data_IF_609415100194
#
_entry.id   IF_609415100194
#
_cell.length_a   1.000
_cell.length_b   1.000
_cell.length_c   1.000
_cell.angle_alpha   90.00
_cell.angle_beta   90.00
_cell.angle_gamma   90.00
#
_symmetry.space_group_name_H-M   'P 1'
#
loop_
_entity.id
_entity.type
_entity.pdbx_description
1 polymer ?
#
# COMPACT_ATOMS: atom_id res chain seq x y z
N UNK A 1 12.89 34.67 37.36
CA UNK A 1 13.83 33.61 37.58
C UNK A 1 13.19 32.12 37.21
N UNK A 2 12.36 32.37 38.44
CA UNK A 2 11.98 30.61 38.90
C UNK A 2 10.44 30.46 38.76
N UNK A 3 9.46 31.35 37.86
CA UNK A 3 8.38 30.89 37.46
C UNK A 3 8.76 30.21 35.97
N UNK A 4 9.81 31.08 34.79
CA UNK A 4 10.37 30.82 33.88
C UNK A 4 10.51 29.28 33.73
N UNK A 5 11.73 29.15 34.90
CA UNK A 5 12.24 27.93 34.63
C UNK A 5 11.06 26.48 35.25
N UNK A 6 9.43 27.07 35.99
CA UNK A 6 8.67 26.14 36.27
C UNK A 6 7.91 25.92 34.87
N UNK A 7 7.92 26.93 33.78
CA UNK A 7 6.67 27.17 32.74
C UNK A 7 7.90 26.15 31.51
N UNK A 8 9.32 26.32 31.67
CA UNK A 8 9.95 25.35 30.77
C UNK A 8 9.75 23.83 31.53
N UNK A 9 10.09 23.76 32.72
CA UNK A 9 9.95 22.01 33.57
C UNK A 9 8.65 21.58 33.15
N UNK A 10 7.79 22.15 33.11
CA UNK A 10 6.00 21.74 32.81
C UNK A 10 5.95 21.77 31.32
N UNK A 11 6.46 22.31 30.80
CA UNK A 11 6.67 21.90 28.98
C UNK A 11 7.35 21.04 28.56
N UNK A 12 8.63 20.90 29.43
CA UNK A 12 9.33 19.37 29.60
C UNK A 12 8.95 18.05 30.14
N UNK A 13 8.15 18.67 30.72
CA UNK A 13 7.25 17.38 31.63
C UNK A 13 6.06 16.70 30.54
N UNK A 14 5.45 17.62 29.91
CA UNK A 14 4.29 17.55 28.72
C UNK A 14 5.04 16.61 27.63
N UNK A 15 6.09 16.98 26.89
CA UNK A 15 7.13 16.54 25.69
C UNK A 15 7.38 14.77 26.29
N UNK A 16 8.00 14.98 27.83
CA UNK A 16 8.07 13.24 28.40
C UNK A 16 6.77 12.22 28.40
N UNK A 17 5.67 12.84 28.14
CA UNK A 17 4.35 12.19 28.61
C UNK A 17 3.70 11.53 27.11
N UNK A 18 4.11 11.87 26.22
CA UNK A 18 4.59 11.46 24.82
C UNK A 18 5.38 10.35 24.33
N UNK A 19 5.68 9.67 25.37
CA UNK A 19 6.22 8.36 25.00
C UNK A 19 4.94 7.53 24.43
N UNK A 20 4.44 7.09 23.36
CA UNK A 20 3.98 6.33 22.89
C UNK A 20 4.98 5.01 23.30
N UNK A 21 3.70 4.19 23.63
CA UNK A 21 4.33 2.82 23.87
C UNK A 21 4.87 2.23 22.86
N UNK A 22 6.25 2.15 22.18
CA UNK A 22 6.26 1.16 21.55
C UNK A 22 6.49 -0.22 21.35
N UNK A 23 4.89 -0.81 21.46
CA UNK A 23 5.14 -2.02 21.45
C UNK A 23 5.96 -2.86 20.52
N UNK A 24 6.83 -3.50 21.36
CA UNK A 24 8.10 -4.22 20.98
C UNK A 24 7.83 -5.58 19.90
N UNK A 25 7.19 -5.63 18.62
CA UNK A 25 7.41 -6.68 18.00
C UNK A 25 8.82 -7.19 17.71
N UNK A 26 8.55 -9.02 17.75
CA UNK A 26 9.93 -9.19 18.22
C UNK A 26 10.42 -8.79 16.61
N UNK A 27 12.16 -8.52 16.77
CA UNK A 27 12.32 -7.97 15.71
C UNK A 27 12.12 -8.60 13.69
N UNK A 28 11.59 -7.95 13.19
CA UNK A 28 12.05 -8.92 12.02
C UNK A 28 12.95 -9.78 11.40
N UNK A 29 13.10 -11.29 11.20
CA UNK A 29 14.04 -11.41 10.35
C UNK A 29 14.77 -10.48 9.51
N UNK A 30 16.41 -10.81 9.71
CA UNK A 30 17.40 -9.98 8.55
C UNK A 30 17.34 -10.56 7.37
N UNK A 31 17.11 -9.52 6.29
CA UNK A 31 16.64 -9.80 5.04
C UNK A 31 18.08 -8.48 4.00
N UNK A 32 18.62 -9.71 2.86
CA UNK A 32 19.11 -9.10 2.28
C UNK A 32 18.86 -7.95 1.23
N UNK A 33 17.66 -8.18 0.52
CA UNK A 33 16.95 -7.91 -0.62
C UNK A 33 16.98 -6.18 -0.04
N UNK A 34 17.57 -5.63 -0.76
CA UNK A 34 17.54 -4.04 -0.73
C UNK A 34 15.87 -2.88 -0.63
N UNK A 35 14.94 -3.75 -1.36
CA UNK A 35 13.68 -3.28 -0.67
C UNK A 35 12.70 -4.24 -0.59
N UNK A 36 12.05 -3.82 0.09
CA UNK A 36 11.21 -5.07 1.16
C UNK A 36 9.98 -4.75 1.49
N UNK A 37 8.98 -5.35 1.54
CA UNK A 37 7.17 -5.15 2.13
C UNK A 37 6.95 -6.88 2.46
N UNK A 38 6.05 -6.30 3.60
CA UNK A 38 5.57 -7.62 4.24
C UNK A 38 4.03 -6.78 4.30
N UNK A 39 3.11 -7.37 3.68
CA UNK A 39 1.88 -6.73 3.59
C UNK A 39 0.53 -7.67 4.15
N UNK A 40 -0.45 -7.42 4.80
CA UNK A 40 -1.56 -8.31 4.78
C UNK A 40 -2.37 -7.84 3.55
N UNK A 41 -2.48 -9.36 2.70
CA UNK A 41 -2.99 -9.31 1.96
C UNK A 41 -4.63 -8.68 2.03
N UNK A 42 -5.10 -8.82 2.78
CA UNK A 42 -6.61 -8.89 3.06
C UNK A 42 -6.85 -7.09 3.43
N UNK A 43 -5.95 -6.58 4.32
CA UNK A 43 -6.45 -5.38 4.62
C UNK A 43 -5.66 -4.13 3.58
N UNK A 44 -4.23 -4.26 3.28
CA UNK A 44 -3.41 -3.57 2.80
C UNK A 44 -1.93 -2.87 3.82
N UNK A 45 -2.49 -3.55 4.86
CA UNK A 45 -1.78 -2.92 5.92
C UNK A 45 0.03 -3.22 6.10
N UNK A 46 0.82 -2.12 5.73
CA UNK A 46 2.03 -2.48 5.76
C UNK A 46 3.15 -3.28 6.74
N UNK A 47 3.03 -4.44 7.54
CA UNK A 47 4.02 -5.09 8.58
C UNK A 47 4.79 -4.92 8.69
N UNK A 48 5.86 -4.68 7.97
CA UNK A 48 7.14 -4.63 7.87
C UNK A 48 7.76 -3.88 6.42
N UNK A 49 8.19 -2.94 6.46
CA UNK A 49 8.79 -2.31 5.27
C UNK A 49 10.47 -1.55 5.55
N UNK A 50 11.44 -2.31 4.08
CA UNK A 50 12.75 -1.50 4.50
C UNK A 50 12.61 -0.97 2.75
N UNK A 51 13.31 0.08 2.86
CA UNK A 51 13.19 1.10 1.40
C UNK A 51 12.19 0.47 0.53
N UNK A 52 10.80 -0.15 0.85
CA UNK A 52 9.62 -0.35 0.21
C UNK A 52 9.01 0.25 -0.61
N UNK A 53 9.31 1.85 -0.73
CA UNK A 53 8.90 2.62 -1.88
C UNK A 53 9.72 3.38 -2.58
N UNK A 54 11.58 2.49 -2.50
CA UNK A 54 12.02 2.78 -3.50
C UNK A 54 12.91 2.20 -4.91
N UNK A 55 11.91 2.58 -5.72
CA UNK A 55 12.49 2.22 -7.48
C UNK A 55 13.12 1.45 -7.38
N UNK A 56 13.08 0.55 -7.92
CA UNK A 56 14.31 -0.48 -8.72
C UNK A 56 13.64 -1.36 -10.09
N UNK A 57 14.41 -2.10 -10.51
CA UNK A 57 13.91 -2.64 -11.94
C UNK A 57 13.36 -3.81 -11.90
N UNK A 58 12.17 -4.20 -11.80
CA UNK A 58 11.73 -5.45 -11.31
C UNK A 58 11.89 -6.78 -12.01
N UNK A 59 12.35 -6.96 -13.09
CA UNK A 59 12.98 -8.06 -13.56
C UNK A 59 10.90 -9.04 -13.93
N UNK A 60 11.14 -10.24 -14.16
CA UNK A 60 10.00 -11.20 -14.16
C UNK A 60 8.75 -10.93 -13.39
N UNK A 61 9.20 -9.98 -12.12
CA UNK A 61 8.22 -10.02 -11.42
C UNK A 61 6.82 -8.67 -11.86
N UNK A 62 7.17 -7.73 -12.99
CA UNK A 62 6.10 -7.32 -14.24
C UNK A 62 5.19 -8.27 -14.15
N UNK A 63 5.44 -9.08 -14.84
CA UNK A 63 4.57 -10.37 -15.05
C UNK A 63 3.42 -10.51 -14.20
N UNK A 64 3.04 -10.17 -13.05
CA UNK A 64 2.26 -9.96 -11.93
C UNK A 64 0.75 -9.22 -12.76
N UNK A 65 1.22 -7.92 -13.57
CA UNK A 65 0.54 -6.80 -13.87
C UNK A 65 0.10 -7.56 -15.34
N UNK A 66 0.75 -7.84 -15.75
CA UNK A 66 0.61 -9.01 -17.35
C UNK A 66 -0.71 -10.04 -16.94
N UNK A 67 -0.54 -10.45 -16.18
CA UNK A 67 -1.31 -11.68 -15.58
C UNK A 67 -2.53 -11.18 -15.19
N UNK A 68 -2.06 -10.21 -14.54
CA UNK A 68 -3.79 -8.94 -14.15
C UNK A 68 -4.71 -8.72 -14.81
N UNK A 69 -4.00 -7.92 -16.02
CA UNK A 69 -4.28 -7.50 -17.17
C UNK A 69 -5.53 -8.54 -18.32
N UNK A 70 -4.51 -9.52 -17.99
CA UNK A 70 -5.20 -10.78 -18.86
C UNK A 70 -6.77 -11.50 -18.20
N UNK A 71 -6.03 -11.48 -17.03
CA UNK A 71 -7.35 -12.31 -16.26
C UNK A 71 -8.68 -10.70 -16.27
N UNK A 72 -8.18 -10.27 -15.98
CA UNK A 72 -9.77 -8.72 -16.28
C UNK A 72 -9.92 -8.61 -17.89
N UNK A 73 -9.29 -8.46 -18.87
CA UNK A 73 -9.64 -8.35 -20.13
C UNK A 73 -9.78 -9.82 -21.49
N UNK A 74 -9.71 -10.80 -20.94
CA UNK A 74 -10.08 -12.22 -21.74
C UNK A 74 -11.01 -12.82 -21.31
N UNK A 75 -11.44 -14.09 -21.83
CA UNK A 75 -12.50 -14.95 -21.44
C UNK A 75 -10.92 -15.78 -21.51
N UNK A 76 -10.99 -16.95 -20.61
CA UNK A 76 -9.60 -18.46 -20.28
C UNK A 76 -9.92 -18.99 -21.56
N UNK A 77 -11.01 -19.24 -22.64
CA UNK A 77 -11.23 -20.09 -23.56
C UNK A 77 -10.80 -19.40 -24.49
N UNK A 78 -10.33 -18.42 -24.96
CA UNK A 78 -10.28 -17.43 -26.12
C UNK A 78 -8.98 -17.59 -26.82
N UNK A 79 -8.69 -17.80 -27.86
CA UNK A 79 -7.56 -18.56 -28.78
C UNK A 79 -7.11 -17.36 -28.95
N UNK A 80 -6.00 -17.08 -28.76
CA UNK A 80 -4.42 -16.23 -29.01
C UNK A 80 -3.73 -16.65 -30.25
N UNK A 81 -3.94 -15.85 -31.47
CA UNK A 81 -2.68 -16.34 -32.17
C UNK A 81 -1.44 -15.75 -32.65
N UNK A 82 -0.69 -16.00 -32.26
CA UNK A 82 0.64 -16.02 -32.21
C UNK A 82 1.31 -15.19 -33.48
N UNK A 83 1.44 -13.47 -32.85
CA UNK A 83 1.93 -12.71 -34.10
C UNK A 83 3.84 -12.80 -34.32
N UNK A 84 4.18 -12.39 -35.07
CA UNK A 84 5.59 -12.15 -35.60
C UNK A 84 6.73 -11.75 -34.62
N UNK A 85 6.69 -10.83 -33.56
CA UNK A 85 7.40 -10.27 -32.68
C UNK A 85 7.69 -11.33 -31.42
N UNK A 86 6.42 -12.08 -30.92
CA UNK A 86 6.60 -12.68 -29.47
C UNK A 86 7.81 -13.32 -29.73
N UNK A 87 7.75 -14.46 -30.86
CA UNK A 87 8.84 -15.41 -30.62
C UNK A 87 10.24 -14.99 -30.95
N UNK A 88 10.43 -13.95 -31.08
CA UNK A 88 11.73 -13.17 -31.23
C UNK A 88 11.95 -12.63 -30.07
N UNK A 89 11.17 -12.81 -29.22
CA UNK A 89 11.61 -12.36 -27.31
C UNK A 89 13.08 -13.17 -26.28
N UNK A 90 13.87 -12.72 -25.92
CA UNK A 90 14.48 -13.52 -25.20
C UNK A 90 13.97 -13.72 -24.00
N UNK A 91 15.16 -14.27 -23.25
CA UNK A 91 14.79 -14.99 -21.81
C UNK A 91 14.12 -15.93 -21.58
N UNK A 92 13.47 -16.56 -20.55
CA UNK A 92 12.30 -17.48 -20.11
C UNK A 92 11.26 -17.54 -21.60
N UNK A 93 11.00 -19.01 -22.16
CA UNK A 93 9.93 -19.08 -23.38
C UNK A 93 9.78 -20.42 -22.86
N UNK A 94 8.76 -20.70 -23.49
CA UNK A 94 7.80 -22.40 -24.28
C UNK A 94 8.27 -22.23 -25.69
N UNK A 95 8.70 -21.20 -26.48
CA UNK A 95 9.13 -21.52 -27.96
C UNK A 95 8.22 -21.71 -28.60
N UNK A 96 6.67 -20.68 -28.50
CA UNK A 96 5.97 -20.64 -29.71
C UNK A 96 6.42 -20.25 -30.56
N UNK A 97 5.73 -20.06 -31.89
CA UNK A 97 5.82 -19.69 -32.87
C UNK A 97 4.80 -18.76 -33.62
N UNK A 98 5.21 -18.53 -34.77
CA UNK A 98 4.13 -17.04 -35.70
C UNK A 98 3.42 -18.23 -35.75
N UNK A 99 1.93 -17.46 -35.78
CA UNK A 99 0.89 -18.09 -36.43
C UNK A 99 0.44 -19.89 -35.39
N UNK A 100 0.97 -19.74 -34.39
CA UNK A 100 0.71 -20.87 -33.46
C UNK A 100 -0.35 -20.20 -32.36
N UNK A 101 -1.74 -21.30 -32.10
CA UNK A 101 -2.74 -20.66 -31.62
C UNK A 101 -2.69 -21.87 -30.40
N UNK A 102 -2.85 -20.80 -29.21
CA UNK A 102 -3.06 -21.39 -27.93
C UNK A 102 -4.12 -20.66 -27.22
N UNK A 103 -4.78 -21.28 -26.29
CA UNK A 103 -5.46 -20.55 -25.29
C UNK A 103 -5.18 -19.31 -24.23
N UNK A 104 -5.82 -18.37 -23.92
CA UNK A 104 -5.33 -17.40 -22.90
C UNK A 104 -5.07 -18.52 -21.15
N UNK A 105 -5.66 -19.16 -21.20
CA UNK A 105 -5.49 -20.21 -19.89
C UNK A 105 -3.92 -20.94 -19.83
N UNK A 106 -3.59 -21.38 -21.53
CA UNK A 106 -2.52 -21.96 -21.86
C UNK A 106 -1.56 -21.33 -21.33
N UNK A 107 -1.54 -20.07 -21.98
CA UNK A 107 -0.36 -18.99 -22.03
C UNK A 107 -0.34 -18.35 -20.38
N UNK A 108 -1.49 -18.52 -19.74
CA UNK A 108 -1.36 -17.72 -18.44
C UNK A 108 -0.47 -18.86 -17.49
N UNK A 109 -0.76 -19.83 -17.33
CA UNK A 109 0.10 -21.25 -17.55
C UNK A 109 1.42 -20.97 -17.65
N UNK A 110 1.76 -20.62 -18.73
CA UNK A 110 3.35 -20.19 -19.36
C UNK A 110 4.09 -19.12 -18.57
N UNK A 111 2.88 -18.14 -18.53
CA UNK A 111 3.78 -17.12 -18.15
C UNK A 111 3.89 -17.01 -16.28
N UNK A 112 2.79 -17.64 -15.36
CA UNK A 112 2.52 -17.83 -14.07
C UNK A 112 3.70 -18.73 -13.98
N UNK A 113 3.80 -20.03 -14.01
CA UNK A 113 4.86 -21.21 -13.86
C UNK A 113 6.18 -21.35 -14.49
N UNK A 114 6.41 -21.28 -15.57
CA UNK A 114 7.79 -20.88 -16.30
C UNK A 114 8.45 -19.76 -16.83
N UNK A 115 7.70 -18.58 -16.44
CA UNK A 115 7.93 -17.12 -16.48
C UNK A 115 7.97 -16.79 -18.14
N UNK A 116 7.23 -17.43 -19.24
CA UNK A 116 7.40 -17.27 -20.24
C UNK A 116 7.36 -15.98 -21.32
N UNK A 117 8.65 -15.14 -21.70
CA UNK A 117 8.40 -14.10 -22.40
C UNK A 117 7.73 -13.98 -23.32
N UNK A 118 7.53 -14.60 -24.13
CA UNK A 118 7.02 -14.96 -25.60
C UNK A 118 5.46 -14.96 -25.53
N UNK A 119 4.96 -15.67 -24.38
CA UNK A 119 3.39 -15.73 -24.00
C UNK A 119 3.33 -14.48 -23.09
N UNK A 120 3.83 -13.62 -22.91
CA UNK A 120 3.64 -12.62 -22.41
C UNK A 120 3.61 -11.71 -23.07
N UNK A 121 4.23 -11.50 -24.17
CA UNK A 121 4.13 -10.63 -25.44
C UNK A 121 3.09 -10.98 -26.34
N UNK A 122 3.01 -12.07 -26.42
CA UNK A 122 1.76 -12.45 -27.32
C UNK A 122 0.38 -11.64 -26.24
N UNK A 123 0.00 -12.49 -25.46
CA UNK A 123 -1.20 -11.75 -24.42
C UNK A 123 -1.03 -10.45 -24.36
N UNK A 124 -0.54 -9.53 -24.53
CA UNK A 124 0.08 -8.01 -24.67
C UNK A 124 -0.50 -7.75 -26.02
N UNK A 125 0.24 -8.66 -27.37
CA UNK A 125 -0.22 -7.69 -28.62
C UNK A 125 -2.10 -8.34 -28.65
N UNK A 126 -1.92 -9.43 -27.56
CA UNK A 126 -3.77 -9.87 -28.41
C UNK A 126 -5.09 -8.83 -27.47
N UNK A 127 -4.50 -8.24 -26.34
CA UNK A 127 -5.13 -7.43 -25.69
C UNK A 127 -4.84 -6.14 -26.22
N UNK A 128 -4.23 -5.35 -26.54
CA UNK A 128 -3.83 -3.96 -27.05
C UNK A 128 -3.60 -3.84 -28.56
N UNK A 129 -3.25 -5.15 -29.10
CA UNK A 129 -2.35 -4.54 -30.42
C UNK A 129 -1.18 -4.50 -30.51
N UNK A 130 -0.17 -4.01 -29.72
CA UNK A 130 1.15 -4.40 -29.63
C UNK A 130 1.52 -3.77 -28.31
N UNK A 131 3.08 -3.92 -28.03
CA UNK A 131 3.72 -4.27 -26.74
C UNK A 131 3.37 -2.66 -25.79
N UNK A 132 3.70 -1.76 -26.60
CA UNK A 132 3.56 -0.28 -26.14
C UNK A 132 2.08 0.39 -25.92
N UNK A 133 1.19 -0.41 -26.61
CA UNK A 133 -0.22 0.16 -26.17
C UNK A 133 -0.75 -0.57 -24.74
N UNK A 134 0.31 -1.88 -24.69
CA UNK A 134 -0.40 -2.53 -23.84
C UNK A 134 0.51 -1.61 -22.30
N UNK A 135 1.58 -1.45 -22.61
CA UNK A 135 2.84 -0.50 -21.36
C UNK A 135 1.36 0.01 -20.73
N UNK A 136 1.06 1.09 -21.78
CA UNK A 136 0.16 2.14 -21.40
C UNK A 136 -1.29 1.41 -20.44
N UNK A 137 -2.00 0.40 -21.25
CA UNK A 137 -2.93 -0.31 -20.30
C UNK A 137 -2.05 -0.22 -19.02
N UNK A 138 -0.70 -1.18 -18.75
CA UNK A 138 -0.40 -1.59 -17.11
C UNK A 138 -0.13 -0.35 -16.68
N UNK A 139 0.24 0.74 -17.15
CA UNK A 139 0.32 2.00 -16.11
C UNK A 139 -0.95 2.75 -15.45
N UNK A 140 -1.61 2.28 -16.55
CA UNK A 140 -3.38 2.78 -15.95
C UNK A 140 -3.73 2.45 -14.75
N UNK A 141 -3.32 0.63 -14.87
CA UNK A 141 -4.19 -0.31 -14.03
C UNK A 141 -3.52 0.04 -12.80
N UNK A 142 -2.00 0.05 -13.23
CA UNK A 142 -1.14 0.73 -11.72
C UNK A 142 -1.22 1.58 -10.95
N UNK A 143 -2.03 2.65 -11.78
CA UNK A 143 -1.90 4.02 -11.04
C UNK A 143 -3.53 4.11 -10.27
N UNK A 144 -4.85 2.60 -10.91
CA UNK A 144 -6.11 2.37 -10.13
C UNK A 144 -5.67 2.06 -9.24
N UNK A 145 -4.78 0.63 -9.09
CA UNK A 145 -4.26 0.53 -7.73
C UNK A 145 -3.80 0.89 -6.89
N UNK A 146 -3.63 2.24 -7.12
CA UNK A 146 -2.64 3.23 -6.49
C UNK A 146 -1.38 3.19 -6.33
N UNK A 147 -0.49 2.58 -7.32
CA UNK A 147 1.07 2.20 -7.50
C UNK A 147 1.55 3.80 -7.46
N UNK A 148 2.38 4.21 -6.75
CA UNK A 148 3.09 5.74 -7.08
C UNK A 148 4.19 5.34 -7.60
N UNK A 149 4.95 4.51 -7.56
CA UNK A 149 6.16 4.80 -8.44
C UNK A 149 6.63 3.36 -9.22
N UNK A 150 5.46 3.44 -10.10
CA UNK A 150 5.51 2.40 -10.96
C UNK A 150 5.59 2.86 -12.48
N UNK A 151 6.30 2.30 -13.10
CA UNK A 151 6.30 2.39 -14.98
C UNK A 151 7.26 1.30 -15.14
N UNK A 152 5.78 0.76 -16.31
CA UNK A 152 5.70 -0.45 -16.84
C UNK A 152 6.28 0.47 -18.36
N UNK A 153 7.08 -0.71 -19.40
CA UNK A 153 7.30 -0.54 -21.06
C UNK A 153 7.17 -1.95 -21.69
N UNK A 154 7.30 -2.73 -20.78
CA UNK A 154 6.84 -4.10 -21.45
C UNK A 154 6.17 -5.04 -20.71
N UNK A 155 5.59 -6.26 -21.22
CA UNK A 155 4.68 -6.98 -20.49
C UNK A 155 5.52 -8.24 -19.86
N UNK A 156 6.93 -8.21 -19.98
CA UNK A 156 7.84 -9.55 -19.39
C UNK A 156 9.05 -9.13 -18.28
N UNK A 157 9.04 -7.74 -18.36
CA UNK A 157 10.47 -7.33 -17.24
C UNK A 157 12.03 -7.72 -18.03
N UNK A 158 12.41 -7.64 -19.25
CA UNK A 158 13.04 -7.09 -19.65
C UNK A 158 13.44 -5.59 -19.13
N UNK A 159 15.12 -5.86 -19.16
CA UNK A 159 15.51 -4.48 -18.38
C UNK A 159 15.45 -3.19 -19.43
N UNK A 160 14.93 -2.39 -18.74
CA UNK A 160 14.70 -1.02 -19.63
C UNK A 160 15.04 -0.02 -18.28
N UNK A 161 15.34 1.08 -18.86
CA UNK A 161 15.92 2.40 -17.77
C UNK A 161 14.60 2.73 -17.19
N UNK A 162 13.46 2.64 -18.29
CA UNK A 162 12.62 3.72 -17.33
C UNK A 162 11.46 2.25 -16.85
N UNK A 163 11.58 0.98 -17.41
CA UNK A 163 11.00 -0.13 -16.50
C UNK A 163 11.08 -0.10 -15.04
N UNK A 164 10.67 0.83 -14.18
CA UNK A 164 10.89 0.55 -12.48
C UNK A 164 9.50 0.32 -11.82
N UNK A 165 9.45 -0.53 -10.66
CA UNK A 165 8.25 -0.21 -9.98
C UNK A 165 9.05 -0.49 -7.93
N UNK A 166 8.43 -0.79 -7.63
CA UNK A 166 8.61 -0.89 -5.70
C UNK A 166 7.96 -2.40 -5.27
N UNK A 167 8.81 -2.55 -3.88
CA UNK A 167 8.01 -3.89 -3.36
C UNK A 167 6.46 -3.52 -2.94
N UNK A 168 6.20 -2.34 -2.10
CA UNK A 168 4.97 -2.05 -2.20
C UNK A 168 4.17 -1.93 -3.06
N UNK A 169 4.60 -1.37 -4.61
CA UNK A 169 3.74 -1.32 -5.59
C UNK A 169 3.44 -3.06 -6.19
N UNK A 170 4.47 -3.37 -5.99
CA UNK A 170 4.38 -5.63 -5.91
C UNK A 170 3.42 -5.84 -5.42
N UNK A 171 3.60 -5.60 -4.34
CA UNK A 171 2.58 -5.85 -3.09
C UNK A 171 1.24 -5.77 -3.20
N UNK A 172 0.87 -4.41 -4.09
CA UNK A 172 -0.73 -4.07 -4.31
C UNK A 172 -1.12 -5.56 -5.32
N UNK A 173 -0.33 -4.82 -6.53
CA UNK A 173 -0.13 -5.85 -7.43
C UNK A 173 -0.46 -7.51 -7.60
N UNK A 174 0.06 -7.68 -6.23
CA UNK A 174 -0.32 -9.53 -6.14
C UNK A 174 -1.42 -9.56 -4.89
N UNK A 175 -1.85 -8.48 -4.28
CA UNK A 175 -3.21 -8.50 -3.81
C UNK A 175 -4.11 -8.47 -4.02
N UNK A 176 -3.93 -7.43 -5.11
CA UNK A 176 -5.60 -8.07 -6.84
C UNK A 176 -5.84 -9.16 -7.06
N UNK A 177 -4.48 -9.97 -7.13
CA UNK A 177 -4.59 -10.92 -8.46
C UNK A 177 -5.12 -12.22 -7.27
N UNK A 178 -4.76 -12.27 -5.58
CA UNK A 178 -5.36 -13.00 -5.10
C UNK A 178 -7.31 -12.77 -4.81
N UNK A 179 -7.68 -11.79 -5.32
CA UNK A 179 -9.41 -11.74 -5.46
C UNK A 179 -9.62 -12.95 -6.95
N UNK A 180 -8.67 -13.35 -7.98
CA UNK A 180 -8.68 -14.18 -8.71
C UNK A 180 -8.68 -15.69 -8.28
N UNK A 181 -9.46 -16.36 -8.19
CA UNK A 181 -9.69 -18.03 -8.15
C UNK A 181 -8.69 -18.67 -8.84
N UNK A 182 -8.79 -18.38 -10.36
CA UNK A 182 -7.39 -18.77 -11.88
C UNK A 182 -6.10 -18.77 -11.60
N UNK A 183 -6.05 -17.33 -10.54
CA UNK A 183 -4.44 -17.05 -10.38
C UNK A 183 -4.11 -18.06 -9.39
N UNK A 184 -4.73 -17.99 -8.37
CA UNK A 184 -4.39 -19.07 -7.22
C UNK A 184 -4.31 -20.56 -8.00
N UNK A 185 -5.45 -20.63 -8.65
CA UNK A 185 -5.30 -22.06 -8.95
C UNK A 185 -3.97 -22.61 -10.20
N UNK A 186 -3.62 -21.86 -11.05
CA UNK A 186 -2.06 -22.03 -11.61
C UNK A 186 -1.54 -21.61 -10.50
N UNK A 187 -0.98 -21.03 -9.86
CA UNK A 187 0.00 -20.09 -9.16
C UNK A 187 0.49 -22.05 -8.08
N UNK A 188 -0.57 -22.23 -7.54
CA UNK A 188 -0.58 -23.78 -6.56
C UNK A 188 0.02 -24.76 -7.73
N UNK A 189 -0.20 -24.64 -9.00
CA UNK A 189 -0.20 -25.97 -9.45
C UNK A 189 1.52 -26.05 -10.02
N UNK A 190 1.79 -27.77 -9.61
CA UNK A 190 3.39 -27.32 -9.63
C UNK A 190 3.85 -28.18 -10.52
N UNK A 191 3.01 -29.10 -11.77
CA UNK A 191 4.11 -29.00 -12.79
C UNK A 191 2.27 -29.66 -13.78
N UNK A 192 2.42 -29.37 -15.20
CA UNK A 192 1.15 -29.76 -15.42
C UNK A 192 1.69 -29.53 -17.58
N UNK A 193 1.39 -30.15 -18.06
CA UNK A 193 1.35 -30.36 -19.92
C UNK A 193 0.63 -29.27 -20.65
N UNK A 194 1.10 -28.30 -21.33
CA UNK A 194 0.59 -27.86 -22.04
C UNK A 194 -0.33 -29.08 -23.47
N UNK A 195 -1.17 -29.10 -23.74
CA UNK A 195 -1.54 -29.81 -25.08
C UNK A 195 -0.76 -29.67 -26.70
N UNK A 196 -0.58 -30.48 -27.58
CA UNK A 196 -0.60 -29.91 -28.72
C UNK A 196 -1.46 -29.15 -29.78
N UNK A 197 -0.79 -28.15 -30.30
CA UNK A 197 -1.22 -27.22 -31.10
C UNK A 197 -1.19 -27.38 -32.52
N UNK A 198 -1.72 -26.39 -33.21
CA UNK A 198 -2.02 -26.29 -34.84
C UNK A 198 -0.64 -26.33 -34.77
N UNK A 199 0.47 -26.33 -34.28
CA UNK A 199 1.83 -26.10 -34.79
C UNK A 199 3.14 -26.75 -34.16
N UNK A 200 2.87 -26.86 -32.74
CA UNK A 200 3.89 -28.16 -31.97
C UNK A 200 3.02 -28.94 -32.01
N UNK A 201 3.52 -30.42 -31.94
CA UNK A 201 2.15 -31.76 -32.52
C UNK A 201 2.51 -32.79 -30.87
N UNK A 202 4.05 -31.93 -29.85
CA UNK A 202 3.88 -32.43 -28.76
C UNK A 202 3.44 -31.70 -27.42
N UNK A 203 3.18 -32.46 -26.47
CA UNK A 203 2.97 -31.82 -25.12
C UNK A 203 4.19 -31.27 -24.65
N UNK A 204 4.14 -30.15 -23.95
CA UNK A 204 5.09 -29.30 -23.32
C UNK A 204 5.34 -29.06 -21.80
N UNK A 205 5.93 -29.96 -21.21
CA UNK A 205 5.91 -29.78 -20.00
C UNK A 205 6.35 -28.52 -19.38
N UNK A 206 5.36 -28.16 -18.33
CA UNK A 206 5.80 -26.93 -17.44
C UNK A 206 5.86 -27.54 -16.12
N UNK A 207 6.77 -26.86 -15.39
CA UNK A 207 7.08 -27.03 -13.96
C UNK A 207 7.49 -25.46 -13.61
N UNK A 208 6.62 -25.48 -12.10
CA UNK A 208 6.54 -24.29 -11.72
C UNK A 208 7.95 -23.74 -11.22
N UNK A 209 8.67 -22.75 -10.93
CA UNK A 209 9.69 -21.97 -10.40
C UNK A 209 10.02 -21.49 -9.24
N UNK A 210 8.54 -21.36 -9.13
CA UNK A 210 8.43 -21.03 -7.14
C UNK A 210 8.78 -22.25 -6.80
N UNK A 211 9.93 -22.30 -5.81
CA UNK A 211 10.19 -23.40 -5.34
C UNK A 211 9.86 -23.67 -3.44
N UNK A 212 8.71 -22.75 -3.38
CA UNK A 212 8.15 -22.67 -2.16
C UNK A 212 6.95 -23.67 -2.08
N UNK A 213 6.46 -24.25 -3.38
CA UNK A 213 5.68 -24.72 -3.74
C UNK A 213 5.88 -26.72 -3.37
N UNK A 214 7.49 -27.09 -3.28
CA UNK A 214 8.28 -27.91 -3.57
C UNK A 214 8.60 -28.88 -2.22
N UNK A 215 8.10 -29.74 -2.23
CA UNK A 215 8.49 -30.46 -1.01
C UNK A 215 10.51 -31.03 -0.90
N UNK A 216 10.56 -30.81 -2.18
CA UNK A 216 11.72 -31.20 -2.64
C UNK A 216 12.98 -30.48 -2.13
N UNK A 217 12.39 -28.54 -1.88
CA UNK A 217 13.25 -27.78 -1.28
C UNK A 217 13.63 -27.64 -0.11
N UNK A 218 14.56 -27.05 0.51
CA UNK A 218 14.33 -26.52 1.99
C UNK A 218 13.37 -25.37 2.56
N UNK A 219 13.43 -24.05 1.07
CA UNK A 219 12.67 -23.37 1.59
C UNK A 219 11.04 -23.36 1.60
N UNK A 220 10.62 -25.12 1.13
CA UNK A 220 9.03 -25.67 1.00
C UNK A 220 7.98 -24.86 1.68
N UNK A 221 7.42 -24.16 1.89
CA UNK A 221 5.94 -23.54 3.00
C UNK A 221 4.72 -23.99 2.21
N UNK A 222 4.43 -24.91 2.96
CA UNK A 222 3.19 -25.36 2.99
C UNK A 222 1.86 -24.86 2.80
N UNK A 223 2.28 -23.25 3.17
CA UNK A 223 0.57 -22.30 3.27
C UNK A 223 1.17 -21.36 2.02
N UNK A 224 2.13 -21.34 1.49
CA UNK A 224 2.29 -20.72 0.23
C UNK A 224 1.46 -21.08 -0.70
N UNK A 225 0.77 -19.66 -1.38
CA UNK A 225 -0.58 -19.42 -2.10
C UNK A 225 0.01 -19.36 -3.38
N UNK A 226 0.60 -18.38 -3.96
CA UNK A 226 1.72 -17.56 -5.01
C UNK A 226 2.85 -17.30 -4.59
N UNK A 227 3.84 -17.18 -5.79
CA UNK A 227 4.58 -16.43 -5.74
C UNK A 227 5.36 -16.38 -7.27
N UNK A 228 5.82 -15.17 -7.64
CA UNK A 228 7.02 -15.06 -8.95
C UNK A 228 8.18 -14.57 -8.70
N UNK A 229 9.08 -15.12 -9.51
CA UNK A 229 10.77 -15.24 -9.59
C UNK A 229 10.95 -13.93 -10.50
N UNK A 230 11.79 -13.01 -10.37
CA UNK A 230 12.20 -12.18 -11.39
C UNK A 230 13.87 -12.11 -11.21
N UNK A 231 14.45 -12.44 -12.77
CA UNK A 231 16.06 -11.75 -12.50
C UNK A 231 16.77 -10.97 -13.96
N UNK A 232 17.22 -10.19 -13.83
CA UNK A 232 18.46 -9.73 -14.80
C UNK A 232 19.43 -9.13 -13.92
N UNK A 233 20.31 -9.12 -14.76
CA UNK A 233 21.99 -8.31 -14.15
C UNK A 233 22.07 -7.19 -13.72
N UNK A 234 20.78 -6.42 -14.18
CA UNK A 234 20.54 -5.09 -13.02
C UNK A 234 19.43 -5.07 -12.64
N UNK A 235 18.36 -6.03 -12.85
CA UNK A 235 17.66 -5.80 -11.93
C UNK A 235 18.44 -6.91 -10.06
N UNK A 236 19.26 -7.92 -10.42
CA UNK A 236 19.49 -8.55 -9.42
C UNK A 236 18.46 -9.22 -9.02
N UNK A 237 18.27 -9.94 -8.32
CA UNK A 237 16.75 -11.18 -8.19
C UNK A 237 15.90 -10.37 -7.50
N UNK A 238 14.52 -10.74 -7.96
CA UNK A 238 13.10 -9.87 -7.30
C UNK A 238 12.27 -11.13 -7.07
N UNK A 239 11.31 -10.70 -6.51
CA UNK A 239 10.61 -12.05 -5.89
C UNK A 239 9.24 -11.41 -4.89
N UNK A 240 8.08 -12.63 -5.41
CA UNK A 240 7.25 -11.76 -5.21
C UNK A 240 6.54 -13.10 -4.63
N UNK A 241 5.71 -12.95 -2.97
CA UNK A 241 5.37 -14.23 -2.59
C UNK A 241 3.99 -14.07 -1.98
N UNK A 242 2.88 -15.14 -1.68
CA UNK A 242 1.91 -15.08 -0.56
C UNK A 242 1.82 -16.01 0.28
N UNK A 243 1.07 -16.46 0.98
CA UNK A 243 0.60 -17.36 2.18
C UNK A 243 -0.98 -17.45 2.80
N UNK A 244 -1.02 -18.06 3.43
CA UNK A 244 -2.42 -17.80 3.94
C UNK A 244 -2.33 -19.00 4.68
N UNK A 245 -2.89 -18.70 6.29
CA UNK A 245 -3.19 -19.82 7.43
C UNK A 245 -4.45 -19.34 8.35
N UNK A 246 -5.73 -20.00 7.80
CA UNK A 246 -6.77 -19.69 7.72
C UNK A 246 -7.36 -18.60 6.99
N UNK A 247 -7.56 -17.51 7.68
CA UNK A 247 -8.40 -16.09 7.09
C UNK A 247 -6.90 -15.05 7.06
N UNK A 248 -5.86 -15.35 7.63
CA UNK A 248 -4.79 -14.62 7.30
C UNK A 248 -4.10 -14.43 6.22
N UNK A 249 -3.81 -14.06 5.55
CA UNK A 249 -3.02 -13.70 4.30
C UNK A 249 -1.96 -12.56 4.21
N UNK A 250 -0.53 -12.96 4.18
CA UNK A 250 0.32 -11.93 4.00
C UNK A 250 0.89 -12.30 2.28
N UNK A 251 1.31 -10.77 2.07
CA UNK A 251 2.10 -10.74 0.60
C UNK A 251 3.57 -10.18 1.65
N UNK A 252 4.62 -10.94 0.78
CA UNK A 252 6.19 -10.35 0.52
C UNK A 252 6.67 -10.20 -0.86
N UNK A 253 7.23 -8.61 -0.86
CA UNK A 253 7.53 -8.35 -2.20
C UNK A 253 9.18 -7.99 -1.59
N UNK A 254 10.09 -8.77 -1.99
CA UNK A 254 11.48 -8.36 -2.13
C UNK A 254 12.26 -7.57 -3.49
N UNK A 255 12.90 -6.83 -3.55
CA UNK A 255 13.67 -6.34 -5.37
C UNK A 255 14.92 -5.85 -4.89
N UNK A 256 15.79 -6.09 -5.57
CA UNK A 256 17.56 -5.92 -5.35
C UNK A 256 17.94 -6.97 -4.74
N UNK A 257 17.86 -8.45 -4.52
CA UNK A 257 18.43 -9.40 -4.03
C UNK A 257 19.77 -9.47 -4.52
N UNK A 258 21.16 -9.06 -4.07
CA UNK A 258 22.12 -9.52 -4.77
C UNK A 258 22.41 -11.10 -4.90
N UNK A 259 22.14 -11.81 -3.68
CA UNK A 259 22.33 -12.71 -3.29
C UNK A 259 21.48 -14.33 -3.23
N UNK A 260 20.41 -14.27 -3.73
CA UNK A 260 19.44 -14.79 -4.31
C UNK A 260 19.24 -15.55 -2.58
N UNK A 261 19.22 -14.51 -1.65
CA UNK A 261 18.52 -15.27 -0.37
C UNK A 261 17.20 -15.38 -0.18
N UNK A 262 16.28 -14.90 -1.16
CA UNK A 262 14.94 -14.57 -1.11
C UNK A 262 13.76 -15.69 -0.52
N UNK A 263 14.91 -17.14 -1.30
CA UNK A 263 13.83 -18.44 -1.03
C UNK A 263 14.15 -18.89 0.74
N UNK A 264 15.36 -18.57 1.37
CA UNK A 264 15.54 -18.78 2.63
C UNK A 264 14.95 -17.61 3.96
N UNK A 265 14.84 -16.39 3.13
CA UNK A 265 14.01 -15.74 4.48
C UNK A 265 12.62 -15.52 4.01
N UNK A 266 12.08 -15.53 2.76
CA UNK A 266 10.48 -15.67 2.97
C UNK A 266 9.73 -16.76 3.56
N UNK A 267 10.39 -17.55 3.53
CA UNK A 267 9.42 -18.61 5.15
C UNK A 267 9.32 -17.88 6.18
N UNK A 268 10.96 -17.33 6.36
CA UNK A 268 11.19 -16.91 8.03
C UNK A 268 9.80 -15.33 8.17
N UNK A 269 9.95 -14.59 7.62
CA UNK A 269 8.90 -13.89 6.72
C UNK A 269 7.83 -13.76 7.30
N UNK A 270 7.39 -14.89 6.45
CA UNK A 270 6.12 -15.45 6.51
C UNK A 270 5.74 -15.69 8.34
N UNK A 271 5.95 -16.86 8.87
CA UNK A 271 6.54 -17.31 10.38
C UNK A 271 6.70 -16.16 11.01
N UNK A 272 7.23 -14.88 11.16
CA UNK A 272 7.22 -13.49 11.77
C UNK A 272 5.80 -13.00 11.35
N UNK A 273 5.56 -12.58 10.42
CA UNK A 273 4.55 -11.88 10.11
C UNK A 273 2.90 -12.92 10.68
N UNK A 274 2.87 -13.83 10.89
CA UNK A 274 2.00 -14.73 11.23
C UNK A 274 1.86 -15.14 12.83
N UNK A 275 3.24 -14.91 13.28
CA UNK A 275 3.39 -15.07 14.88
C UNK A 275 2.45 -13.92 15.59
N UNK A 276 3.05 -12.86 14.68
CA UNK A 276 3.02 -11.50 15.31
C UNK A 276 1.73 -10.34 14.41
N UNK A 277 1.04 -11.00 13.75
CA UNK A 277 -0.21 -10.50 13.02
C UNK A 277 -1.28 -11.21 13.10
N UNK A 278 -2.51 -11.12 12.80
CA UNK A 278 -3.72 -11.38 12.12
C UNK A 278 -4.46 -10.38 11.94
N UNK A 279 -5.32 -10.68 10.40
CA UNK A 279 -6.29 -9.61 10.25
C UNK A 279 -7.68 -10.31 10.98
N UNK A 280 -8.42 -9.15 11.91
CA UNK A 280 -9.28 -9.11 12.50
C UNK A 280 -10.87 -8.29 12.01
N UNK A 281 -11.74 -9.08 12.24
CA UNK A 281 -12.89 -8.15 11.23
C UNK A 281 -13.41 -6.91 12.40
N UNK A 282 -13.73 -5.61 12.55
CA UNK A 282 -14.32 -4.80 13.33
C UNK A 282 -15.75 -4.69 13.31
N UNK A 283 -16.23 -4.64 11.76
CA UNK A 283 -17.50 -5.16 11.26
C UNK A 283 -18.37 -6.01 10.59
N UNK A 284 -18.73 -6.81 10.78
CA UNK A 284 -19.33 -7.42 9.76
C UNK A 284 -20.64 -6.66 8.74
N UNK A 285 -20.53 -7.11 7.07
CA UNK A 285 -21.06 -6.55 6.16
C UNK A 285 -22.80 -6.89 6.80
N UNK A 286 -22.79 -5.12 7.00
CA UNK A 286 -24.78 -5.04 7.20
C UNK A 286 -24.71 -4.70 8.94
N UNK A 287 -23.43 -5.12 9.83
CA UNK A 287 -23.71 -4.77 11.11
C UNK A 287 -23.70 -3.17 11.37
N UNK A 288 -24.32 -2.58 12.35
CA UNK A 288 -24.75 -1.33 12.76
C UNK A 288 -23.44 -0.83 13.54
N UNK A 289 -22.83 -0.03 12.46
CA UNK A 289 -21.61 1.14 13.37
C UNK A 289 -21.59 1.75 14.10
N UNK A 290 -22.94 2.58 14.26
CA UNK A 290 -23.55 2.99 14.98
C UNK A 290 -24.77 3.79 14.24
N UNK A 291 -24.86 5.47 14.89
CA UNK A 291 -26.55 5.88 14.74
C UNK A 291 -26.00 7.80 13.82
N UNK A 292 -27.10 7.47 13.34
CA UNK A 292 -26.87 9.31 12.93
C UNK A 292 -28.00 10.10 13.53
N UNK A 293 -28.56 11.24 14.39
CA UNK A 293 -29.56 11.59 14.58
C UNK A 293 -29.60 12.99 14.20
N UNK A 294 -30.78 12.90 12.98
CA UNK A 294 -30.74 14.17 12.03
C UNK A 294 -31.69 15.44 12.74
N UNK A 295 -32.05 16.47 12.13
CA UNK A 295 -31.96 18.17 12.45
C UNK A 295 -33.22 17.80 12.63
N UNK A 296 -34.42 17.30 12.81
CA UNK A 296 -35.77 16.83 13.23
C UNK A 296 -35.56 15.72 14.58
N UNK A 297 -34.53 14.92 15.08
CA UNK A 297 -34.53 14.10 15.78
C UNK A 297 -35.07 12.43 15.44
N UNK A 298 -35.25 12.58 14.36
CA UNK A 298 -34.89 11.25 13.70
C UNK A 298 -33.61 10.14 14.11
N UNK A 299 -33.67 8.70 14.40
CA UNK A 299 -32.59 8.14 14.51
C UNK A 299 -32.14 7.43 13.29
N UNK A 300 -31.06 7.04 12.76
CA UNK A 300 -30.79 6.95 11.12
C UNK A 300 -29.52 5.60 11.76
N UNK A 301 -29.64 4.25 11.60
CA UNK A 301 -29.24 3.30 12.07
C UNK A 301 -27.73 3.54 10.56
N UNK A 302 -26.59 3.28 10.85
CA UNK A 302 -25.43 3.28 10.30
C UNK A 302 -25.37 2.02 9.98
N UNK A 303 -24.91 1.48 8.73
CA UNK A 303 -24.72 -0.22 8.66
C UNK A 303 -22.92 -0.22 7.72
N UNK A 304 -23.05 -1.41 7.68
CA UNK A 304 -21.50 -1.23 7.09
C UNK A 304 -21.69 -1.59 5.90
N UNK A 305 -21.13 -1.39 4.84
CA UNK A 305 -21.30 -1.47 3.75
C UNK A 305 -21.05 -2.96 3.45
N UNK A 306 -19.72 -3.56 3.67
CA UNK A 306 -18.69 -5.11 3.53
C UNK A 306 -18.22 -5.58 4.93
N UNK A 307 -17.78 -6.13 4.90
CA UNK A 307 -16.49 -6.92 5.92
C UNK A 307 -15.54 -5.67 6.09
N UNK A 308 -15.77 -5.05 7.59
CA UNK A 308 -14.54 -3.92 7.74
C UNK A 308 -13.63 -4.75 8.65
N UNK A 309 -12.23 -4.84 8.12
CA UNK A 309 -11.21 -5.87 8.49
C UNK A 309 -9.87 -4.49 8.66
N UNK A 310 -8.92 -5.10 9.70
CA UNK A 310 -8.00 -4.16 10.00
C UNK A 310 -6.86 -5.10 10.65
N UNK A 311 -5.89 -4.77 10.16
CA UNK A 311 -4.61 -5.81 11.06
C UNK A 311 -3.94 -5.54 12.55
N UNK A 312 -3.98 -6.64 13.39
CA UNK A 312 -4.09 -6.52 14.44
C UNK A 312 -2.44 -6.87 14.72
N UNK A 313 -1.78 -6.75 15.76
CA UNK A 313 -0.87 -6.77 16.48
C UNK A 313 -1.34 -7.56 17.25
N UNK A 314 -0.84 -9.26 17.67
CA UNK A 314 -1.07 -10.11 18.64
C UNK A 314 -0.37 -9.69 19.80
N UNK A 315 0.58 -8.84 19.71
CA UNK A 315 1.07 -8.36 21.60
C UNK A 315 0.44 -7.51 21.94
N UNK A 316 -0.75 -6.43 21.32
CA UNK A 316 -1.30 -5.64 21.66
C UNK A 316 -2.69 -5.83 22.03
N UNK A 317 -3.11 -5.29 23.32
CA UNK A 317 -4.77 -5.16 23.95
C UNK A 317 -5.08 -3.78 23.40
N UNK A 318 -4.84 -2.91 22.36
CA UNK A 318 -5.67 -2.14 22.14
C UNK A 318 -6.51 -2.12 21.58
N UNK A 319 -7.82 -1.79 21.53
CA UNK A 319 -8.64 -1.72 20.27
C UNK A 319 -8.69 -0.84 19.46
N UNK A 320 -9.39 -1.17 18.17
CA UNK A 320 -9.40 -0.11 16.96
C UNK A 320 -10.46 1.18 17.66
N UNK A 321 -9.88 2.31 17.68
CA UNK A 321 -11.09 3.50 17.81
C UNK A 321 -11.91 3.38 16.29
N UNK A 322 -12.95 4.23 16.57
CA UNK A 322 -13.95 3.97 15.22
C UNK A 322 -14.38 5.60 14.95
N UNK A 323 -14.05 6.06 13.83
CA UNK A 323 -14.65 7.59 13.49
C UNK A 323 -15.52 7.52 12.08
N UNK A 324 -16.29 8.18 12.57
CA UNK A 324 -17.64 8.29 11.58
C UNK A 324 -17.15 9.82 11.33
N UNK A 325 -17.57 9.81 9.72
CA UNK A 325 -17.50 11.17 8.85
C UNK A 325 -19.03 11.58 8.90
N UNK A 326 -19.41 12.51 9.73
CA UNK A 326 -20.63 13.12 9.91
C UNK A 326 -20.70 14.08 9.33
N UNK A 327 -19.29 14.70 8.64
CA UNK A 327 -19.68 16.47 7.87
C UNK A 327 -20.64 15.97 6.71
N UNK A 328 -20.94 14.45 6.01
CA UNK A 328 -21.15 14.07 4.99
C UNK A 328 -22.46 13.81 5.31
N UNK A 329 -23.47 14.01 6.61
CA UNK A 329 -24.55 13.33 6.82
C UNK A 329 -25.79 14.67 6.55
N UNK A 330 -25.53 15.77 6.60
CA UNK A 330 -26.18 16.80 6.22
C UNK A 330 -27.57 17.01 5.29
N UNK A 331 -27.22 15.63 4.38
CA UNK A 331 -27.95 15.51 3.06
C UNK A 331 -29.98 15.64 3.48
N UNK A 332 -30.39 16.03 2.80
CA UNK A 332 -31.81 16.31 3.33
C UNK A 332 -33.30 15.02 3.11
N UNK A 333 -32.79 13.61 2.45
CA UNK A 333 -33.02 12.43 2.27
C UNK A 333 -32.11 11.76 1.86
N UNK A 334 -32.17 10.38 1.95
CA UNK A 334 -31.57 9.07 1.98
C UNK A 334 -32.44 7.67 1.99
N UNK A 335 -31.89 6.88 0.98
CA UNK A 335 -32.63 5.92 1.26
C UNK A 335 -31.85 4.81 1.63
N UNK A 336 -32.79 3.30 2.54
CA UNK A 336 -32.32 2.44 3.13
C UNK A 336 -31.20 1.34 2.01
N UNK A 337 -29.81 1.56 2.55
CA UNK A 337 -29.28 0.93 1.87
C UNK A 337 -28.10 1.95 0.85
N UNK A 338 -28.53 2.90 0.66
CA UNK A 338 -27.93 3.79 0.16
C UNK A 338 -26.56 4.21 0.99
N UNK A 339 -25.56 4.55 0.10
CA UNK A 339 -23.56 4.98 0.82
C UNK A 339 -24.49 6.72 1.01
N UNK A 340 -24.10 6.44 2.40
CA UNK A 340 -24.40 7.92 2.94
C UNK A 340 -22.90 8.73 3.40
N UNK A 341 -22.02 7.85 4.22
CA UNK A 341 -21.12 8.99 4.85
C UNK A 341 -19.80 7.18 4.52
N UNK A 342 -18.52 7.61 5.23
CA UNK A 342 -17.64 6.57 5.62
C UNK A 342 -17.27 6.41 7.57
N UNK A 343 -16.93 5.73 7.39
CA UNK A 343 -16.10 5.07 8.70
C UNK A 343 -14.87 5.16 8.30
N UNK A 344 -13.99 5.19 9.38
CA UNK A 344 -12.32 4.86 9.68
C UNK A 344 -12.63 4.24 10.68
N UNK A 345 -12.32 2.85 10.58
CA UNK A 345 -11.29 1.81 11.54
C UNK A 345 -9.97 2.59 11.93
N UNK A 346 -9.41 3.11 13.03
CA UNK A 346 -7.92 3.41 13.35
C UNK A 346 -7.34 2.08 13.90
N UNK A 347 -6.36 1.99 13.93
CA UNK A 347 -5.13 0.95 14.72
C UNK A 347 -3.95 0.67 14.41
N UNK A 348 -3.13 1.14 15.30
CA UNK A 348 -1.28 1.48 15.15
C UNK A 348 -1.59 2.47 13.88
N UNK A 349 -1.66 3.56 13.87
CA UNK A 349 -1.19 4.76 12.93
C UNK A 349 -1.81 4.33 11.47
N UNK A 350 -2.48 3.19 11.55
CA UNK A 350 -3.12 2.95 10.13
C UNK A 350 -4.90 3.16 10.09
N UNK A 351 -5.21 3.42 9.11
CA UNK A 351 -6.73 4.15 8.98
C UNK A 351 -7.39 3.02 7.56
N UNK A 352 -8.21 2.29 7.95
CA UNK A 352 -9.26 1.21 7.47
C UNK A 352 -10.30 1.77 6.91
N UNK A 353 -10.89 2.51 5.71
CA UNK A 353 -11.44 3.04 5.14
C UNK A 353 -12.90 2.28 4.56
N UNK A 354 -14.54 2.57 5.22
CA UNK A 354 -15.18 1.88 4.15
C UNK A 354 -16.49 2.82 4.17
N UNK A 355 -17.53 2.84 3.35
CA UNK A 355 -18.60 2.94 2.63
C UNK A 355 -19.75 2.91 4.07
N UNK A 356 -20.63 3.16 4.36
CA UNK A 356 -21.48 3.32 5.21
C UNK A 356 -23.30 3.53 4.99
N UNK A 357 -23.68 2.79 5.03
CA UNK A 357 -25.05 2.89 4.66
C UNK A 357 -26.10 2.68 5.34
N UNK A 358 -27.32 3.70 4.81
CA UNK A 358 -28.23 3.87 5.30
C UNK A 358 -29.40 2.92 6.01
N UNK A 359 -29.50 3.00 7.47
CA UNK A 359 -30.40 1.56 7.88
C UNK A 359 -31.72 1.66 7.46
N UNK A 360 -32.31 3.04 7.15
CA UNK A 360 -33.53 3.32 6.69
C UNK A 360 -34.15 4.37 6.30
N UNK A 361 -34.99 4.57 5.24
CA UNK A 361 -35.26 5.46 4.82
C UNK A 361 -35.54 6.84 5.75
N UNK A 362 -34.65 8.16 5.09
CA UNK A 362 -34.85 9.26 5.48
C UNK A 362 -35.28 10.49 4.83
N UNK A 363 -36.70 11.64 4.72
CA UNK A 363 -36.40 12.00 4.29
C UNK A 363 -37.11 13.48 5.31
N UNK A 364 -36.36 14.70 4.55
CA UNK A 364 -36.41 15.93 5.69
C UNK A 364 -37.90 16.76 5.27
N UNK A 365 -38.87 16.75 6.36
CA UNK A 365 -40.04 17.13 6.34
C UNK A 365 -39.70 18.60 6.04
N UNK A 366 -39.91 19.21 4.74
CA UNK A 366 -39.84 20.43 4.56
C UNK A 366 -40.73 21.28 5.07
N UNK A 367 -41.28 21.54 5.93
CA UNK A 367 -42.34 22.88 6.64
C UNK A 367 -42.64 24.03 5.89
N UNK A 368 -43.89 23.84 5.39
CA UNK A 368 -43.78 25.29 4.28
C UNK A 368 -43.56 26.11 5.31
N UNK A 369 -42.52 27.00 5.06
CA UNK A 369 -42.46 28.27 5.15
C UNK A 369 -43.45 29.15 5.27
N UNK A 370 -44.54 29.31 6.66
CA UNK A 370 -45.19 30.03 6.71
C UNK A 370 -44.60 31.25 7.08
N UNK A 371 -44.38 32.24 6.27
CA UNK A 371 -43.92 33.77 6.34
C UNK A 371 -44.47 34.32 7.56
N UNK A 372 -43.48 34.44 9.04
CA UNK A 372 -43.11 35.54 9.45
C UNK A 372 -41.95 35.79 9.92
N UNK A 373 -41.64 36.96 9.28
CA UNK A 373 -40.82 37.70 9.72
C UNK A 373 -40.15 38.18 11.05
N UNK A 374 -39.34 36.91 11.64
CA UNK A 374 -38.42 37.18 13.01
C UNK A 374 -36.94 37.70 12.44
N UNK A 375 -36.91 38.64 12.69
CA UNK A 375 -35.49 39.25 12.61
C UNK A 375 -34.89 38.41 13.82
N UNK A 376 -34.24 37.77 13.16
CA UNK A 376 -33.14 37.25 13.83
C UNK A 376 -31.59 37.88 14.24
N UNK A 377 -31.16 38.60 15.16
CA UNK A 377 -29.67 38.99 15.10
C UNK A 377 -28.28 37.89 14.74
N UNK A 378 -28.15 38.39 13.61
CA UNK A 378 -26.86 37.84 12.73
C UNK A 378 -25.84 37.52 14.13
N UNK A 379 -25.44 36.64 14.72
CA UNK A 379 -24.07 36.33 15.23
C UNK A 379 -23.03 35.60 14.10
N UNK A 380 -22.69 36.45 13.31
CA UNK A 380 -22.30 35.96 12.35
C UNK A 380 -20.57 36.50 13.15
N UNK A 381 -19.82 35.90 13.78
CA UNK A 381 -18.54 36.07 14.05
C UNK A 381 -18.29 36.36 13.05
N UNK A 382 -17.78 38.00 12.68
CA UNK A 382 -16.65 38.74 11.92
C UNK A 382 -15.79 38.28 11.37
N UNK A 383 -15.25 37.91 10.14
CA UNK A 383 -14.34 37.54 10.18
C UNK A 383 -13.00 38.02 10.01
N UNK A 384 -13.54 39.98 9.98
CA UNK A 384 -12.41 41.22 10.89
C UNK A 384 -12.26 40.44 11.98
N UNK A 385 -12.76 39.65 13.13
CA UNK A 385 -12.26 39.56 14.45
C UNK A 385 -11.64 38.00 14.36
N UNK A 386 -11.77 36.98 13.78
CA UNK A 386 -10.78 36.25 13.69
C UNK A 386 -9.66 36.37 12.84
N UNK A 387 -9.62 37.21 11.71
CA UNK A 387 -7.98 38.06 11.24
C UNK A 387 -7.30 38.97 11.91
N UNK A 388 -7.93 39.37 12.83
CA UNK A 388 -7.34 40.03 14.34
C UNK A 388 -6.30 39.04 15.09
N UNK A 389 -7.36 37.83 15.50
CA UNK A 389 -6.90 37.21 16.46
C UNK A 389 -5.80 36.45 16.29
N UNK A 390 -6.06 35.88 14.94
CA UNK A 390 -4.82 34.99 14.27
C UNK A 390 -3.37 36.03 13.61
N UNK A 391 -3.47 37.50 13.22
CA UNK A 391 -2.47 38.31 13.17
C UNK A 391 -1.83 38.76 14.46
N UNK A 392 -2.87 38.41 15.84
CA UNK A 392 -2.16 38.96 17.00
C UNK A 392 -1.15 37.98 17.50
N UNK A 393 -1.98 36.70 17.40
CA UNK A 393 -0.58 35.75 17.70
C UNK A 393 0.50 35.46 16.84
N UNK A 394 0.31 35.62 15.15
CA UNK A 394 1.90 35.39 14.30
C UNK A 394 2.26 36.38 15.09
N UNK A 395 1.81 37.79 15.40
CA UNK A 395 2.79 38.60 15.45
C UNK A 395 3.72 38.18 17.19
N UNK A 396 2.87 37.80 18.06
CA UNK A 396 3.55 37.27 19.64
C UNK A 396 4.23 36.61 18.88
N UNK A 397 4.53 35.67 17.89
CA UNK A 397 5.49 34.52 17.77
C UNK A 397 7.10 35.65 17.19
N UNK A 398 6.44 36.33 16.23
CA UNK A 398 7.77 37.31 15.49
C UNK A 398 8.18 37.70 16.53
N UNK A 399 7.79 38.46 17.69
CA UNK A 399 8.07 39.03 18.35
C UNK A 399 8.85 38.32 19.76
N UNK A 400 8.58 37.23 19.82
CA UNK A 400 9.01 36.11 20.55
C UNK A 400 10.72 35.33 19.59
N UNK A 401 10.68 35.11 18.49
CA UNK A 401 11.52 34.74 17.89
C UNK A 401 12.54 36.04 17.47
N UNK A 402 12.12 37.55 17.82
CA UNK A 402 13.11 38.22 17.80
C UNK A 402 14.05 38.63 18.84
N UNK A 403 13.21 38.56 20.10
CA UNK A 403 13.79 38.51 21.52
C UNK A 403 14.54 37.38 21.50
N UNK A 404 14.71 36.29 21.41
CA UNK A 404 15.64 35.39 21.46
C UNK A 404 16.82 35.36 20.53
N UNK A 405 16.40 35.71 19.23
CA UNK A 405 17.97 36.31 18.19
C UNK A 405 18.53 37.64 19.28
N UNK A 406 17.42 38.88 19.62
CA UNK A 406 18.59 39.37 20.39
C UNK A 406 19.13 39.37 21.64
N UNK A 407 18.45 38.27 22.76
CA UNK A 407 19.58 37.79 23.73
C UNK A 407 20.52 36.45 23.22
N UNK A 408 20.22 35.52 21.98
CA UNK A 408 21.66 34.81 21.29
C UNK A 408 22.68 36.15 20.92
N UNK A 409 22.25 37.11 20.39
CA UNK A 409 23.58 38.08 20.09
C UNK A 409 24.22 39.26 21.43
N UNK A 410 22.95 39.12 22.27
CA UNK A 410 23.64 39.54 23.43
C UNK A 410 25.02 39.08 24.21
N UNK A 411 24.55 37.88 24.06
CA UNK A 411 25.61 36.59 24.88
C UNK A 411 26.50 36.09 24.05
N UNK A 412 26.48 36.31 22.81
CA UNK A 412 27.78 36.26 21.78
C UNK A 412 28.79 37.14 22.02
N UNK A 413 28.21 39.21 21.99
CA UNK A 413 28.86 39.89 22.31
C UNK A 413 29.56 40.01 23.66
N UNK A 414 28.95 39.60 24.86
CA UNK A 414 29.38 39.65 26.11
C UNK A 414 30.57 38.23 26.22
N UNK A 415 30.24 37.13 25.37
CA UNK A 415 31.33 36.49 25.15
C UNK A 415 32.46 36.78 24.65
N UNK A 416 32.74 37.33 23.05
CA UNK A 416 33.58 38.43 22.63
C UNK A 416 34.00 39.33 23.47
N UNK A 417 33.38 40.37 24.28
CA UNK A 417 34.26 41.05 25.12
C UNK A 417 34.51 40.27 26.13
N UNK A 418 34.58 39.20 27.01
CA UNK A 418 35.44 38.33 27.69
C UNK A 418 36.84 37.62 27.12
N UNK A 419 36.83 37.21 25.82
CA UNK A 419 38.04 37.10 25.32
C UNK A 419 38.62 37.86 24.98
N UNK A 420 38.24 39.62 24.87
CA UNK A 420 39.28 40.46 24.97
C UNK A 420 39.61 40.64 26.09
N UNK A 421 39.40 41.03 27.09
CA UNK A 421 39.93 41.33 28.25
C UNK A 421 40.60 40.15 28.90
N UNK A 422 40.23 38.62 28.57
CA UNK A 422 41.37 37.75 28.74
C UNK A 422 42.84 37.88 28.13
N UNK A 423 42.45 38.53 27.05
CA UNK A 423 44.19 38.86 25.78
C UNK A 423 44.44 39.54 26.21
N UNK A 424 43.54 41.02 26.64
CA UNK A 424 44.42 42.07 27.26
C UNK A 424 45.32 41.84 28.66
N UNK A 425 44.71 41.38 29.39
CA UNK A 425 45.86 40.97 30.96
C UNK A 425 46.61 40.52 30.18
N UNK A 426 46.50 39.16 28.96
CA UNK A 426 47.94 38.11 29.30
C UNK A 426 48.82 38.83 28.71
N UNK A 427 48.42 39.98 27.76
CA UNK A 427 49.45 41.03 27.27
C UNK A 427 50.13 41.58 28.99
N UNK A 428 49.29 41.92 29.54
CA UNK A 428 49.62 42.78 30.76
C UNK A 428 50.71 42.28 31.55
N UNK A 429 51.07 40.96 31.88
CA UNK A 429 51.59 40.13 32.38
C UNK A 429 52.73 39.75 31.72
N UNK A 430 53.15 40.09 30.88
CA UNK A 430 54.75 39.66 29.92
C UNK A 430 56.02 40.29 29.79
N UNK A 431 55.00 41.86 30.25
CA UNK A 431 56.18 42.97 30.61
C UNK A 431 56.40 43.67 32.22
#
# INVERSE_FOLDING_TARGET
>A
MKKLLFIILSFFAITLLSYSNAYAYSDPPSITGKSVVVMDANTGAVVYGKDENKPYPPASTTKLMTVLLTLENCDLDEVVTVGEFPPTIEGSKIYIDVGEKMTVEEMLYSVIMVSANDCAAALAEHISGSIEEFAVLMNKRAKELGCKNTNFVNPHGLYDDKHRTTAYDLALMEKELLNHEKYIEISKTKSTFLQPTNIFKEKRPLWNDNRLLHDAYQCYYPDAIAGKTGYTDESRHSFVASAGKGDNKFIIAILFDENKAYYNETPKLFDWAFKNFSTEKAFSKGEEIGTYETTNGSIIPLLADKDILYTKDNSSKEKPSIVINKDTLSNKFFNKGEPITTVAVNYNSQSYSSEVLSGSDYEEEVLPVVGNLVTTEDNTISYKNLFMIIGGIVLGIILLILAIIYIIKKRRLAKKRKKLFSSYNSYKNKY
#
